data_IF_032275128738
#
_entry.id   IF_032275128738
#
_cell.length_a   1.000
_cell.length_b   1.000
_cell.length_c   1.000
_cell.angle_alpha   90.00
_cell.angle_beta   90.00
_cell.angle_gamma   90.00
#
_symmetry.space_group_name_H-M   'P 1'
#
loop_
_entity.id
_entity.type
_entity.pdbx_description
1 polymer ?
#
# COMPACT_ATOMS: atom_id res chain seq x y z
N UNK A 1 60.73 45.04 47.19
CA UNK A 1 59.04 44.74 47.52
C UNK A 1 58.08 44.79 45.77
N UNK A 2 58.63 43.79 45.33
CA UNK A 2 57.18 43.86 44.14
C UNK A 2 55.66 42.60 44.26
N UNK A 3 54.74 43.34 44.33
CA UNK A 3 53.54 42.32 44.03
C UNK A 3 53.23 42.40 42.93
N UNK A 4 53.43 41.19 42.27
CA UNK A 4 53.29 40.23 41.18
C UNK A 4 51.52 40.00 41.22
N UNK A 5 50.46 40.64 40.78
CA UNK A 5 48.73 40.46 40.60
C UNK A 5 48.72 39.86 39.79
N UNK A 6 48.49 38.23 39.66
CA UNK A 6 48.43 37.08 38.44
C UNK A 6 46.38 37.38 38.01
N UNK A 7 46.37 37.60 36.87
CA UNK A 7 45.10 37.75 36.60
C UNK A 7 44.63 36.38 36.16
N UNK A 8 43.42 35.62 36.87
CA UNK A 8 43.44 34.26 36.50
C UNK A 8 42.29 34.29 35.15
N UNK A 9 42.37 34.43 33.66
CA UNK A 9 41.45 34.26 32.95
C UNK A 9 40.65 33.19 33.08
N UNK A 10 39.20 33.06 33.36
CA UNK A 10 38.19 31.45 33.78
C UNK A 10 37.69 31.75 32.16
N UNK A 11 38.13 30.88 31.60
CA UNK A 11 37.77 30.57 30.03
C UNK A 11 36.69 29.58 29.81
N UNK A 12 35.29 30.00 29.98
CA UNK A 12 33.85 29.53 29.82
C UNK A 12 34.16 29.10 28.70
N UNK A 13 34.12 27.36 28.30
CA UNK A 13 33.57 27.11 26.91
C UNK A 13 32.37 26.69 27.09
N UNK A 14 31.61 26.89 26.12
CA UNK A 14 30.48 27.02 25.61
C UNK A 14 29.99 25.51 24.99
N UNK A 15 29.50 24.70 25.64
CA UNK A 15 29.30 23.15 24.65
C UNK A 15 27.85 23.19 24.42
N UNK A 16 27.49 23.76 23.09
CA UNK A 16 26.38 24.02 22.20
C UNK A 16 26.04 22.53 21.86
N UNK A 17 25.12 21.95 22.52
CA UNK A 17 24.47 20.15 22.15
C UNK A 17 23.49 20.67 20.88
N UNK A 18 24.17 20.07 19.65
CA UNK A 18 22.84 20.52 18.95
C UNK A 18 22.05 18.98 18.87
N UNK A 19 20.55 18.92 19.40
CA UNK A 19 19.62 18.08 19.38
C UNK A 19 19.28 18.22 18.17
N UNK A 20 19.75 16.80 17.31
CA UNK A 20 19.66 16.04 15.81
C UNK A 20 18.14 15.53 16.03
N UNK A 21 17.37 16.15 15.87
CA UNK A 21 15.92 15.85 15.75
C UNK A 21 16.17 14.99 14.52
N UNK A 22 15.78 13.64 15.09
CA UNK A 22 15.58 12.44 14.31
C UNK A 22 14.16 12.34 13.56
N UNK A 23 13.64 13.19 12.02
CA UNK A 23 12.37 12.96 11.98
C UNK A 23 12.14 11.53 11.74
N UNK A 24 10.83 10.88 12.62
CA UNK A 24 10.38 9.87 12.50
C UNK A 24 9.77 9.53 10.75
N UNK A 25 10.47 8.60 10.14
CA UNK A 25 10.02 8.04 8.45
C UNK A 25 8.58 7.68 8.90
N UNK A 26 7.80 9.01 7.54
CA UNK A 26 6.55 8.69 7.55
C UNK A 26 5.63 7.95 7.49
N UNK A 27 4.76 7.00 7.96
CA UNK A 27 3.82 5.66 7.97
C UNK A 27 2.95 5.96 6.81
N UNK A 28 2.79 4.80 6.09
CA UNK A 28 1.88 4.34 5.12
C UNK A 28 0.89 5.18 4.82
N UNK A 29 0.12 5.19 6.20
CA UNK A 29 -0.90 6.21 6.20
C UNK A 29 -0.89 7.43 6.49
N UNK A 30 0.12 8.16 6.36
CA UNK A 30 0.70 9.53 6.23
C UNK A 30 0.60 9.67 5.03
N UNK A 31 1.54 8.76 4.12
CA UNK A 31 1.96 8.80 2.52
C UNK A 31 0.60 8.82 1.92
N UNK A 32 -0.22 8.36 2.28
CA UNK A 32 -1.75 8.02 1.86
C UNK A 32 -2.73 9.22 2.15
N UNK A 33 -2.56 9.72 3.13
CA UNK A 33 -3.63 10.93 3.25
C UNK A 33 -2.81 12.24 2.54
N UNK A 34 -1.46 12.07 3.11
CA UNK A 34 -0.95 13.49 2.11
C UNK A 34 -1.08 13.41 0.13
N UNK A 35 -0.94 12.02 -0.32
CA UNK A 35 -1.37 11.98 -1.73
C UNK A 35 -3.18 11.81 -1.83
N UNK A 36 -3.76 12.56 -0.91
CA UNK A 36 -5.49 12.56 -1.22
C UNK A 36 -6.32 11.38 -0.76
N UNK A 37 -5.58 10.21 -0.49
CA UNK A 37 -6.50 8.76 -0.12
C UNK A 37 -6.84 8.54 1.30
N UNK A 38 -7.89 8.04 1.47
CA UNK A 38 -8.81 8.11 2.62
C UNK A 38 -9.08 6.15 2.29
N UNK A 39 -8.51 5.30 3.63
CA UNK A 39 -8.29 4.10 3.65
C UNK A 39 -10.31 4.14 3.77
N UNK A 40 -11.13 2.96 3.25
CA UNK A 40 -12.28 2.73 3.47
C UNK A 40 -12.58 1.53 4.30
N UNK A 41 -13.57 1.13 4.69
CA UNK A 41 -14.01 0.17 6.12
C UNK A 41 -13.53 -1.31 5.31
N UNK A 42 -12.53 -1.97 6.05
CA UNK A 42 -12.07 -3.31 5.37
C UNK A 42 -13.53 -4.16 4.65
N UNK A 43 -13.31 -5.22 3.74
CA UNK A 43 -14.21 -5.86 2.75
C UNK A 43 -14.19 -6.95 3.64
N UNK A 44 -15.78 -7.31 3.78
CA UNK A 44 -16.55 -8.67 4.67
C UNK A 44 -16.28 -9.61 3.76
N UNK A 45 -16.47 -10.83 3.93
CA UNK A 45 -16.16 -11.83 3.00
C UNK A 45 -17.96 -11.88 2.66
N UNK A 46 -18.24 -12.36 1.27
CA UNK A 46 -19.48 -12.43 0.67
C UNK A 46 -20.03 -13.95 0.57
N UNK A 47 -19.15 -14.99 0.88
CA UNK A 47 -19.53 -16.59 0.79
C UNK A 47 -18.52 -17.36 2.01
N UNK A 48 -18.10 -18.34 1.79
CA UNK A 48 -17.80 -19.39 2.52
C UNK A 48 -16.02 -19.76 2.41
N UNK A 49 -15.27 -18.11 2.76
CA UNK A 49 -14.49 -17.78 2.74
C UNK A 49 -13.69 -16.82 3.71
N UNK A 50 -12.44 -16.14 3.75
CA UNK A 50 -11.71 -15.26 4.65
C UNK A 50 -10.90 -14.16 3.89
N UNK A 51 -11.00 -13.23 3.92
CA UNK A 51 -10.46 -12.29 3.15
C UNK A 51 -8.71 -12.44 3.53
N UNK A 52 -8.04 -12.57 4.62
CA UNK A 52 -7.34 -12.90 4.71
C UNK A 52 -6.60 -14.38 5.19
N UNK A 53 -5.42 -14.58 5.27
CA UNK A 53 -4.91 -15.99 6.12
C UNK A 53 -3.32 -15.16 6.40
N UNK A 54 -3.14 -15.66 7.70
CA UNK A 54 -1.29 -15.46 8.11
C UNK A 54 -1.04 -16.68 8.64
N UNK A 55 0.68 -16.82 7.80
CA UNK A 55 0.89 -17.92 8.01
C UNK A 55 2.77 -17.17 8.22
N UNK A 56 2.82 -17.81 9.71
CA UNK A 56 4.37 -16.74 9.98
C UNK A 56 4.30 -15.67 9.61
N UNK A 57 5.20 -14.99 9.70
CA UNK A 57 4.95 -13.57 8.98
C UNK A 57 4.60 -12.82 7.79
N UNK A 58 4.28 -13.87 6.59
CA UNK A 58 2.91 -14.01 5.77
C UNK A 58 1.65 -14.13 5.60
N UNK A 59 1.25 -12.82 5.21
CA UNK A 59 -0.34 -12.80 5.06
C UNK A 59 -0.58 -12.73 3.62
N UNK A 60 -1.28 -13.96 2.97
CA UNK A 60 -2.13 -14.61 2.31
C UNK A 60 -3.81 -13.77 1.95
N UNK A 61 -3.74 -12.62 0.92
CA UNK A 61 -4.57 -12.07 0.91
C UNK A 61 -5.69 -12.46 -0.27
N UNK A 62 -6.89 -12.96 -0.25
CA UNK A 62 -8.15 -13.16 -1.24
C UNK A 62 -7.96 -12.67 -1.85
N UNK A 63 -8.91 -13.20 -3.63
CA UNK A 63 -9.39 -11.67 -4.33
C UNK A 63 -9.99 -10.79 -3.44
N UNK A 64 -9.81 -9.69 -3.72
CA UNK A 64 -10.56 -8.31 -3.65
C UNK A 64 -10.89 -7.35 -4.76
N UNK A 65 -12.37 -7.07 -4.97
CA UNK A 65 -12.09 -5.89 -6.12
C UNK A 65 -12.96 -4.96 -5.19
N UNK A 66 -13.57 -3.88 -6.08
CA UNK A 66 -14.04 -2.31 -5.40
C UNK A 66 -14.86 -3.02 -4.10
N UNK A 67 -14.81 -2.06 -2.92
CA UNK A 67 -15.55 -1.99 -1.53
C UNK A 67 -16.77 -1.14 -1.71
N UNK A 68 -17.72 -1.14 -0.96
CA UNK A 68 -19.00 -0.47 -1.20
C UNK A 68 -19.87 -0.95 -2.39
N UNK A 69 -20.96 -0.38 -2.39
CA UNK A 69 -21.74 -0.51 -3.13
C UNK A 69 -22.13 -0.09 -4.54
N UNK A 70 -21.32 0.53 -4.69
CA UNK A 70 -21.02 1.22 -6.23
C UNK A 70 -20.03 0.95 -6.67
N UNK A 71 -19.69 -0.10 -7.39
CA UNK A 71 -18.43 -0.71 -7.84
C UNK A 71 -18.37 -0.61 -9.65
N UNK A 72 -17.23 -0.66 -10.34
CA UNK A 72 -16.85 -0.17 -11.53
C UNK A 72 -17.51 -1.87 -12.01
N UNK A 73 -18.04 -1.99 -13.17
CA UNK A 73 -18.53 -3.16 -13.76
C UNK A 73 -18.38 -3.23 -15.52
N UNK A 74 -17.90 -3.81 -15.69
CA UNK A 74 -17.85 -4.02 -17.68
C UNK A 74 -16.73 -5.12 -17.91
N UNK A 75 -16.33 -4.93 -18.97
CA UNK A 75 -15.27 -5.38 -19.62
C UNK A 75 -14.12 -4.30 -20.15
N UNK A 76 -13.10 -4.65 -19.80
CA UNK A 76 -11.93 -3.22 -19.77
C UNK A 76 -11.56 -3.62 -21.63
N UNK A 77 -11.68 -2.84 -22.58
CA UNK A 77 -11.47 -2.98 -23.97
C UNK A 77 -12.61 -3.04 -24.78
N UNK A 78 -13.67 -3.24 -24.29
CA UNK A 78 -15.33 -3.13 -24.54
C UNK A 78 -16.30 -2.14 -24.16
N UNK A 79 -16.16 -1.99 -22.94
CA UNK A 79 -17.51 -1.49 -22.14
C UNK A 79 -16.66 -0.25 -21.61
N UNK A 80 -15.15 -0.62 -21.21
CA UNK A 80 -14.73 0.36 -20.05
C UNK A 80 -13.19 0.74 -20.84
N UNK A 81 -12.51 1.68 -20.77
CA UNK A 81 -11.53 2.25 -21.31
C UNK A 81 -10.02 1.62 -20.01
N UNK A 82 -8.99 1.67 -20.58
CA UNK A 82 -8.04 1.25 -19.77
C UNK A 82 -8.05 2.49 -18.40
N UNK A 83 -8.27 3.49 -18.58
CA UNK A 83 -7.85 4.54 -17.47
C UNK A 83 -9.08 4.42 -16.60
N UNK A 84 -10.54 3.89 -16.94
CA UNK A 84 -11.50 3.29 -15.86
C UNK A 84 -11.24 2.44 -15.16
N UNK A 85 -10.49 1.19 -16.15
CA UNK A 85 -9.95 -0.19 -15.42
C UNK A 85 -8.84 0.19 -14.38
N UNK A 86 -7.89 1.16 -15.11
CA UNK A 86 -6.71 1.65 -13.93
C UNK A 86 -7.41 2.21 -12.39
N UNK A 87 -8.29 3.26 -12.47
CA UNK A 87 -8.91 3.89 -11.53
C UNK A 87 -9.95 2.37 -10.96
N UNK A 88 -10.69 1.85 -11.34
CA UNK A 88 -10.94 0.65 -10.60
C UNK A 88 -9.83 -0.57 -9.83
N UNK A 89 -8.64 -0.80 -10.23
CA UNK A 89 -7.43 -1.60 -9.57
C UNK A 89 -6.76 -0.16 -8.47
N UNK A 90 -6.70 0.88 -8.58
CA UNK A 90 -6.71 1.72 -7.64
C UNK A 90 -7.41 1.34 -6.55
N UNK A 91 -9.02 1.71 -6.44
CA UNK A 91 -9.77 1.38 -5.38
C UNK A 91 -9.93 -0.08 -4.96
N UNK A 92 -9.69 -0.93 -5.65
CA UNK A 92 -9.33 -2.01 -5.08
C UNK A 92 -8.17 -2.47 -4.44
N UNK A 93 -6.94 -1.76 -4.42
CA UNK A 93 -6.12 -1.50 -3.25
C UNK A 93 -6.38 -0.43 -2.69
N UNK A 94 -7.07 0.04 -2.41
CA UNK A 94 -7.78 0.95 -1.15
C UNK A 94 -8.00 0.00 -0.55
N UNK A 95 -9.15 -0.67 -0.49
CA UNK A 95 -10.13 -2.04 -0.32
C UNK A 95 -9.19 -2.98 0.59
N UNK A 96 -8.48 -3.59 -0.28
CA UNK A 96 -7.25 -4.34 -0.18
C UNK A 96 -6.03 -4.11 1.32
N UNK A 97 -5.53 -2.49 1.21
CA UNK A 97 -5.13 -1.71 1.78
C UNK A 97 -6.15 -1.88 3.61
N UNK A 98 -7.08 -1.35 3.51
CA UNK A 98 -8.08 -1.54 5.12
C UNK A 98 -7.93 -2.80 5.11
N UNK A 99 -8.08 -4.20 4.38
CA UNK A 99 -8.09 -5.40 5.23
C UNK A 99 -6.70 -5.65 5.67
N UNK A 100 -5.45 -5.05 5.23
CA UNK A 100 -4.89 -5.54 5.39
C UNK A 100 -4.02 -4.79 7.11
N UNK A 101 -4.66 -3.54 6.88
CA UNK A 101 -4.56 -2.47 8.14
C UNK A 101 -5.13 -3.51 9.38
N UNK A 102 -6.42 -4.07 9.03
CA UNK A 102 -7.46 -4.62 9.89
C UNK A 102 -6.90 -6.08 10.25
N UNK A 103 -5.91 -7.11 9.35
CA UNK A 103 -5.13 -7.94 10.05
C UNK A 103 -4.16 -7.81 10.82
N UNK A 104 -2.95 -6.30 10.23
CA UNK A 104 -1.66 -6.43 11.05
C UNK A 104 -1.94 -5.22 12.47
N UNK A 105 -3.17 -4.73 12.32
CA UNK A 105 -3.66 -3.30 13.17
C UNK A 105 -2.71 -2.31 12.30
N UNK A 106 -1.57 -2.07 12.02
CA UNK A 106 -1.33 -0.88 11.28
C UNK A 106 -0.69 -1.18 9.88
N UNK A 107 -0.70 -0.87 8.95
CA UNK A 107 0.27 -0.63 7.70
C UNK A 107 1.49 -0.56 7.26
N UNK A 108 2.33 0.11 8.58
CA UNK A 108 4.06 -0.07 8.97
C UNK A 108 4.25 -1.54 9.59
N UNK A 109 3.35 -2.17 9.94
CA UNK A 109 3.50 -3.48 10.14
C UNK A 109 4.27 -4.58 8.39
N UNK A 110 3.22 -4.02 7.50
CA UNK A 110 3.29 -4.34 5.94
C UNK A 110 6.11 -4.12 5.98
N UNK A 111 6.18 -5.42 5.80
CA UNK A 111 7.42 -5.25 5.15
C UNK A 111 7.79 -5.28 3.91
N UNK A 112 7.50 -5.72 3.05
CA UNK A 112 6.85 -5.59 1.43
C UNK A 112 6.04 -6.47 1.13
N UNK A 113 5.15 -5.96 -0.33
CA UNK A 113 4.56 -6.93 -1.03
C UNK A 113 5.22 -8.31 -2.11
N UNK A 114 5.01 -8.96 -1.80
CA UNK A 114 5.66 -10.08 -2.07
C UNK A 114 5.08 -10.67 -3.63
N UNK A 115 4.10 -10.78 -3.86
CA UNK A 115 3.47 -11.04 -5.06
C UNK A 115 2.04 -10.61 -5.41
N UNK A 116 1.43 -9.76 -6.36
CA UNK A 116 0.49 -9.47 -7.09
C UNK A 116 -0.10 -10.29 -8.16
N UNK A 117 -1.29 -10.85 -8.08
CA UNK A 117 -1.66 -11.24 -9.04
C UNK A 117 -3.00 -10.58 -9.74
N UNK A 118 -3.39 -9.43 -10.50
CA UNK A 118 -4.14 -8.80 -10.74
C UNK A 118 -4.51 -9.23 -12.52
N UNK A 119 -6.42 -9.63 -11.80
CA UNK A 119 -7.02 -9.45 -13.01
C UNK A 119 -8.11 -9.32 -13.28
N UNK A 120 -7.94 -9.24 -14.66
CA UNK A 120 -8.93 -7.81 -15.51
C UNK A 120 -9.92 -8.57 -16.24
N UNK A 121 -11.30 -8.19 -16.09
CA UNK A 121 -12.22 -8.53 -16.99
C UNK A 121 -12.27 -7.85 -18.33
N UNK A 122 -11.47 -8.46 -19.17
CA UNK A 122 -11.20 -7.83 -20.73
C UNK A 122 -12.35 -8.34 -21.43
N UNK A 123 -12.00 -7.49 -22.99
CA UNK A 123 -12.89 -7.84 -24.34
C UNK A 123 -11.63 -9.44 -24.46
N UNK A 124 -11.81 -10.13 -25.80
CA UNK A 124 -10.78 -10.91 -26.00
C UNK A 124 -9.79 -10.94 -26.62
N UNK A 125 -9.79 -9.45 -27.10
CA UNK A 125 -8.93 -8.74 -28.00
C UNK A 125 -8.17 -7.79 -27.20
N UNK A 126 -8.46 -7.75 -25.83
CA UNK A 126 -7.46 -6.69 -25.06
C UNK A 126 -6.40 -7.22 -24.68
N UNK A 127 -5.03 -6.49 -24.84
CA UNK A 127 -3.81 -7.14 -24.08
C UNK A 127 -3.02 -6.01 -23.51
N UNK A 128 -3.61 -4.82 -22.82
CA UNK A 128 -3.28 -4.25 -22.20
C UNK A 128 -3.40 -4.26 -20.39
N UNK A 129 -3.47 -5.36 -20.40
CA UNK A 129 -3.90 -5.93 -18.73
C UNK A 129 -2.72 -5.41 -17.93
N UNK A 130 -1.25 -4.82 -18.30
CA UNK A 130 -0.36 -4.48 -16.80
C UNK A 130 -0.74 -3.04 -17.21
N UNK A 131 -1.45 -1.83 -17.93
CA UNK A 131 -1.77 -0.65 -17.54
C UNK A 131 -3.09 -0.88 -16.63
N UNK A 132 -3.69 -1.63 -16.68
CA UNK A 132 -4.65 -1.22 -15.91
C UNK A 132 -4.09 -1.74 -14.07
N UNK A 133 -3.70 -2.73 -14.15
CA UNK A 133 -2.69 -3.28 -13.24
C UNK A 133 -2.35 -2.31 -12.18
N UNK A 134 -1.75 -1.36 -13.50
CA UNK A 134 -0.59 -0.38 -12.73
C UNK A 134 -1.15 0.77 -11.66
N UNK A 135 -2.77 1.05 -12.21
CA UNK A 135 -3.41 1.96 -10.76
C UNK A 135 -3.46 0.91 -8.89
N UNK A 136 -3.35 -0.13 -9.28
CA UNK A 136 -2.56 -0.82 -8.01
C UNK A 136 -1.64 -1.10 -7.44
N UNK A 137 -0.66 -0.73 -8.24
CA UNK A 137 0.81 -1.18 -8.28
C UNK A 137 1.33 0.61 -7.76
N UNK A 138 0.88 1.12 -8.52
CA UNK A 138 1.25 2.62 -7.75
C UNK A 138 0.96 3.53 -6.85
N UNK A 139 -0.47 2.89 -6.33
CA UNK A 139 -0.97 3.15 -5.21
C UNK A 139 0.20 2.52 -4.03
N UNK A 140 0.57 1.23 -4.30
CA UNK A 140 1.15 0.49 -2.99
C UNK A 140 2.62 0.73 -3.39
N UNK A 141 3.09 1.89 -4.19
CA UNK A 141 4.20 2.80 -4.49
C UNK A 141 4.20 3.62 -3.84
N UNK A 142 3.11 4.57 -3.78
CA UNK A 142 2.88 5.85 -2.93
C UNK A 142 2.60 5.35 -1.32
N UNK A 143 2.17 4.19 -1.16
CA UNK A 143 2.27 3.75 0.78
C UNK A 143 3.36 3.38 0.61
N UNK A 144 4.27 2.47 0.20
CA UNK A 144 5.45 1.88 0.52
C UNK A 144 6.94 2.16 -0.29
N UNK A 145 6.69 2.72 -0.95
CA UNK A 145 8.01 3.23 -1.72
C UNK A 145 8.23 1.53 -2.70
N UNK A 146 9.34 1.62 -2.56
CA UNK A 146 10.00 0.29 -3.12
C UNK A 146 9.50 -0.61 -2.87
N UNK A 147 8.66 -0.99 -1.03
CA UNK A 147 8.75 -2.12 -0.51
C UNK A 147 7.11 -2.44 -1.09
N UNK A 148 6.28 -1.68 -1.67
CA UNK A 148 5.41 -2.01 -2.72
C UNK A 148 5.34 -2.69 -4.15
N UNK A 149 6.73 -2.50 -4.62
CA UNK A 149 6.92 -3.04 -5.89
C UNK A 149 7.30 -4.68 -5.50
N UNK A 150 6.28 -5.25 -5.99
CA UNK A 150 6.36 -7.04 -6.23
C UNK A 150 6.62 -7.62 -7.48
N UNK A 151 6.61 -8.97 -7.13
CA UNK A 151 6.30 -10.04 -8.16
C UNK A 151 4.76 -9.76 -8.95
N UNK A 152 5.04 -9.23 -10.01
CA UNK A 152 3.43 -8.97 -10.06
C UNK A 152 2.97 -9.80 -11.38
N UNK A 153 1.92 -11.09 -11.64
CA UNK A 153 1.16 -11.37 -12.96
C UNK A 153 -0.27 -10.12 -13.10
N UNK A 154 -0.10 -9.90 -14.26
CA UNK A 154 -1.69 -8.95 -14.58
C UNK A 154 -2.11 -9.92 -16.10
N UNK A 155 -3.25 -10.38 -16.02
CA UNK A 155 -4.02 -11.40 -17.02
C UNK A 155 -5.41 -10.85 -17.14
N UNK A 156 -5.79 -10.91 -18.09
CA UNK A 156 -7.29 -11.12 -18.78
C UNK A 156 -7.84 -12.22 -18.24
N UNK A 157 -9.41 -12.19 -17.68
CA UNK A 157 -9.87 -12.95 -17.50
C UNK A 157 -11.52 -13.19 -18.51
N UNK A 158 -11.92 -14.23 -18.36
CA UNK A 158 -13.15 -14.75 -19.24
C UNK A 158 -14.40 -13.73 -19.13
N UNK A 159 -14.60 -13.85 -17.46
CA UNK A 159 -15.35 -13.26 -16.29
C UNK A 159 -14.68 -12.58 -15.34
N UNK A 160 -14.93 -12.13 -14.43
CA UNK A 160 -14.94 -12.07 -12.79
C UNK A 160 -16.55 -11.88 -12.39
N UNK A 161 -16.62 -12.25 -11.20
CA UNK A 161 -17.72 -12.02 -9.70
C UNK A 161 -18.60 -11.01 -10.33
N UNK A 162 -19.92 -10.81 -10.01
CA UNK A 162 -20.57 -9.57 -10.36
C UNK A 162 -20.15 -9.17 -11.85
N UNK A 163 -19.63 -9.50 -12.91
CA UNK A 163 -18.80 -8.88 -13.84
C UNK A 163 -18.34 -7.81 -13.18
N UNK A 164 -17.72 -7.27 -11.98
CA UNK A 164 -16.09 -6.11 -11.75
C UNK A 164 -15.21 -6.26 -12.93
N UNK A 165 -14.63 -4.95 -12.42
CA UNK A 165 -13.37 -4.98 -13.91
C UNK A 165 -12.60 -5.54 -13.60
N UNK A 166 -12.24 -5.81 -12.23
CA UNK A 166 -10.57 -6.16 -11.28
C UNK A 166 -11.11 -6.33 -10.50
N UNK A 167 -10.26 -7.39 -10.00
CA UNK A 167 -10.09 -8.40 -9.16
C UNK A 167 -8.73 -8.91 -8.68
N UNK A 168 -7.67 -8.80 -7.66
CA UNK A 168 -6.71 -8.34 -6.83
C UNK A 168 -6.29 -9.28 -6.12
N UNK A 169 -4.96 -10.20 -6.20
CA UNK A 169 -4.73 -11.08 -4.76
C UNK A 169 -3.36 -10.36 -4.72
N UNK A 170 -3.15 -10.69 -3.63
CA UNK A 170 -1.24 -10.33 -3.21
C UNK A 170 -1.51 -11.43 -1.72
N UNK A 171 0.33 -11.39 -1.98
CA UNK A 171 1.19 -11.99 -0.81
C UNK A 171 2.04 -10.73 -0.49
N UNK A 172 2.00 -10.96 1.07
CA UNK A 172 2.35 -9.29 1.49
C UNK A 172 3.41 -10.05 2.79
N UNK A 173 4.70 -9.91 2.71
CA UNK A 173 5.31 -10.14 4.66
C UNK A 173 5.09 -9.03 5.21
N UNK A 174 5.36 -9.14 6.56
CA UNK A 174 5.07 -8.38 8.21
C UNK A 174 6.58 -8.38 8.58
N UNK A 175 6.68 -7.32 9.38
CA UNK A 175 7.94 -7.12 10.26
C UNK A 175 7.48 -8.34 11.03
N UNK A 176 8.11 -9.57 11.68
CA UNK A 176 7.85 -9.82 13.19
C UNK A 176 7.06 -9.23 13.56
N UNK A 177 6.26 -9.77 14.32
CA UNK A 177 5.44 -9.40 16.07
C UNK A 177 6.62 -9.75 17.38
N UNK A 178 6.09 -8.60 18.11
CA UNK A 178 6.88 -8.56 19.16
C UNK A 178 6.62 -10.08 20.07
#
# INVERSE_FOLDING_TARGET
MNETTGTFRCTLTVVLLLAVATAAAETPEERLAAAGYTLPEPTEPVATYVTWRQVGDVLYLSGHGECGDDYTTGKVGRDLSVAQGAASAEQVGLCMLATIRSAAGELSRVKQFVRILGMVNASDDFTDHPAVVNGFSDLMVVAFGDAGKAARGAVGMASLPSNIAVEIEAIVELHPGD
#
